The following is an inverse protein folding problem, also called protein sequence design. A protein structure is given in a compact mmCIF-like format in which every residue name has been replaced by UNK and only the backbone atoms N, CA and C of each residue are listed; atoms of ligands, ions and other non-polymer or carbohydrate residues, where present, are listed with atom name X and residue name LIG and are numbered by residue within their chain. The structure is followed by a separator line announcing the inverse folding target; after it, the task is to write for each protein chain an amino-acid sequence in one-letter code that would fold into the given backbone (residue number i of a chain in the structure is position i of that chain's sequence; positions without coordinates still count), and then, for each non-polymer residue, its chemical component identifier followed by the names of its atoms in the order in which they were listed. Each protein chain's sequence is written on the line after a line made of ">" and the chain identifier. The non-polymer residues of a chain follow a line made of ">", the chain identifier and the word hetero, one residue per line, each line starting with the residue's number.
data_IF_246933584307
#
_entry.id   IF_246933584307
#
_cell.length_a   1.000
_cell.length_b   1.000
_cell.length_c   1.000
_cell.angle_alpha   90.00
_cell.angle_beta   90.00
_cell.angle_gamma   90.00
#
_symmetry.space_group_name_H-M   'P 1'
#
loop_
_entity.id
_entity.type
_entity.pdbx_description
1 polymer ?
#
# COMPACT_ATOMS: atom_id res chain seq x y z
N UNK A 1 8.89 -14.90 -21.33
CA UNK A 1 8.35 -14.42 -22.70
C UNK A 1 7.59 -12.78 -22.41
N UNK A 2 7.93 -11.52 -23.33
CA UNK A 2 7.48 -10.36 -22.52
C UNK A 2 6.12 -10.43 -22.69
N UNK A 3 5.10 -9.79 -22.03
CA UNK A 3 3.23 -9.73 -21.96
C UNK A 3 3.54 -9.04 -22.56
N UNK A 4 1.97 -9.28 -23.49
CA UNK A 4 1.82 -8.22 -25.09
C UNK A 4 1.24 -6.99 -23.89
N UNK A 5 1.63 -5.79 -24.79
CA UNK A 5 0.64 -4.61 -24.28
C UNK A 5 -0.40 -4.67 -23.62
N UNK A 6 -0.88 -4.34 -22.61
CA UNK A 6 -2.03 -4.64 -21.74
C UNK A 6 -2.40 -2.75 -22.12
N UNK A 7 -4.26 -2.48 -22.44
CA UNK A 7 -4.46 -1.46 -22.19
C UNK A 7 -5.70 -0.93 -21.38
N UNK A 8 -5.66 -0.02 -20.52
CA UNK A 8 -7.12 0.38 -19.74
C UNK A 8 -6.71 2.10 -19.60
N UNK A 9 -8.50 2.20 -19.42
CA UNK A 9 -8.34 4.36 -19.19
C UNK A 9 -7.92 4.41 -17.95
N UNK A 10 -7.75 3.58 -16.72
CA UNK A 10 -7.04 3.83 -15.93
C UNK A 10 -5.60 3.24 -15.18
N UNK A 11 -4.89 3.48 -15.29
CA UNK A 11 -3.76 2.74 -13.77
C UNK A 11 -3.72 3.22 -12.97
N UNK A 12 -3.76 2.49 -12.03
CA UNK A 12 -3.09 2.61 -10.33
C UNK A 12 -1.95 2.19 -9.87
N UNK A 13 -0.95 2.55 -9.30
CA UNK A 13 0.18 2.08 -8.70
C UNK A 13 0.12 1.74 -7.44
N UNK A 14 -0.38 0.49 -6.60
CA UNK A 14 -0.27 0.29 -5.17
C UNK A 14 -1.63 -0.04 -4.61
N UNK A 15 -2.33 -1.08 -3.97
CA UNK A 15 -3.19 -1.81 -3.57
C UNK A 15 -3.25 -1.58 -2.25
N UNK A 16 -2.82 -0.31 -1.27
CA UNK A 16 -3.05 0.28 -0.24
C UNK A 16 -4.44 1.38 -0.12
N UNK A 17 -4.94 1.66 0.86
CA UNK A 17 -5.72 2.47 1.47
C UNK A 17 -6.54 3.55 0.09
N UNK A 18 -5.52 4.20 -0.26
CA UNK A 18 -5.56 5.54 -1.25
C UNK A 18 -5.54 4.56 -2.39
N UNK A 19 -4.88 3.52 -3.22
CA UNK A 19 -4.91 2.90 -4.54
C UNK A 19 -6.84 1.65 -4.05
N UNK A 20 -7.05 1.48 -3.25
CA UNK A 20 -8.09 0.86 -3.15
C UNK A 20 -9.56 1.56 -3.09
N UNK A 21 -9.51 2.77 -2.39
CA UNK A 21 -10.38 4.22 -2.87
C UNK A 21 -10.75 4.15 -3.98
N UNK A 22 -9.62 4.57 -4.65
CA UNK A 22 -10.01 5.26 -6.33
C UNK A 22 -10.23 3.94 -6.80
N UNK A 23 -10.02 2.88 -7.18
CA UNK A 23 -10.57 2.13 -7.69
C UNK A 23 -12.19 1.35 -7.61
N UNK A 24 -12.39 1.67 -6.12
CA UNK A 24 -13.98 1.52 -5.86
C UNK A 24 -14.63 2.52 -6.67
N UNK A 25 -14.06 3.77 -6.69
CA UNK A 25 -15.08 4.95 -6.63
C UNK A 25 -14.72 4.95 -8.15
N UNK A 26 -13.93 4.59 -9.27
CA UNK A 26 -13.88 3.99 -10.26
C UNK A 26 -14.90 3.01 -11.01
N UNK A 27 -14.84 2.07 -10.45
CA UNK A 27 -15.30 0.89 -10.48
C UNK A 27 -17.01 1.09 -10.55
N UNK A 28 -17.28 2.38 -9.59
CA UNK A 28 -19.10 2.68 -9.10
C UNK A 28 -19.37 3.79 -10.73
N UNK A 29 -18.27 4.32 -10.95
CA UNK A 29 -18.71 5.15 -12.08
C UNK A 29 -18.72 3.91 -13.40
N UNK A 30 -18.47 3.09 -13.76
CA UNK A 30 -17.92 1.99 -14.56
C UNK A 30 -16.73 2.32 -15.67
N UNK A 31 -15.79 2.96 -15.24
CA UNK A 31 -14.08 2.95 -15.38
C UNK A 31 -13.58 1.85 -15.36
N UNK A 32 -12.82 1.57 -16.70
CA UNK A 32 -12.06 0.31 -16.45
C UNK A 32 -10.49 0.88 -15.99
N UNK A 33 -9.76 -0.22 -15.06
CA UNK A 33 -8.97 0.40 -14.64
C UNK A 33 -8.26 -0.91 -14.50
N UNK A 34 -6.45 -0.74 -13.98
CA UNK A 34 -6.06 -2.15 -13.31
C UNK A 34 -5.15 -1.50 -12.43
N UNK A 35 -5.01 -2.37 -11.57
CA UNK A 35 -4.57 -2.37 -10.41
C UNK A 35 -3.03 -2.91 -10.22
N UNK A 36 -1.93 -1.98 -10.03
CA UNK A 36 -0.61 -2.78 -9.92
C UNK A 36 -0.01 -2.93 -8.81
N UNK A 37 0.34 -3.98 -7.74
CA UNK A 37 0.91 -4.24 -7.10
C UNK A 37 1.81 -5.18 -6.42
N UNK A 38 2.83 -4.50 -6.13
CA UNK A 38 4.33 -4.81 -5.60
C UNK A 38 4.29 -6.31 -4.98
N UNK A 39 3.61 -6.07 -3.68
CA UNK A 39 3.38 -7.32 -2.45
C UNK A 39 2.37 -8.07 -3.27
N UNK A 40 2.26 -9.13 -2.16
CA UNK A 40 1.35 -10.62 -2.15
C UNK A 40 0.00 -10.17 -1.70
N UNK A 41 -0.33 -8.64 -1.60
CA UNK A 41 -1.73 -8.71 -0.85
C UNK A 41 -1.99 -7.23 -0.51
N UNK A 42 -3.19 -6.95 -0.44
CA UNK A 42 -4.02 -5.66 -0.13
C UNK A 42 -3.29 -4.94 0.93
N UNK A 43 -3.24 -3.90 1.03
CA UNK A 43 -3.10 -2.82 2.33
C UNK A 43 -1.29 -3.24 3.01
N UNK A 44 -0.40 -3.72 1.99
CA UNK A 44 1.05 -4.65 2.58
C UNK A 44 1.59 -3.33 3.63
N UNK A 45 1.87 -2.25 3.68
CA UNK A 45 2.63 -1.09 3.98
C UNK A 45 1.24 -1.27 6.03
N UNK A 46 0.45 -1.81 5.91
CA UNK A 46 -0.30 -2.23 7.16
C UNK A 46 0.27 -3.42 7.68
N UNK A 47 0.14 -4.07 6.75
CA UNK A 47 0.61 -5.58 7.62
C UNK A 47 1.96 -5.67 7.87
N UNK A 48 2.84 -4.88 7.15
CA UNK A 48 4.25 -5.06 7.96
C UNK A 48 4.62 -4.33 8.94
N UNK A 49 3.30 -2.81 9.64
CA UNK A 49 4.04 -2.22 10.84
C UNK A 49 3.96 -2.99 12.01
N UNK A 50 4.54 -2.66 13.25
CA UNK A 50 4.56 -2.58 14.60
C UNK A 50 3.42 -3.30 15.03
N UNK A 51 3.16 -4.19 15.91
CA UNK A 51 2.05 -4.64 16.49
C UNK A 51 1.01 -4.15 17.08
N UNK A 52 1.60 -2.94 17.85
CA UNK A 52 0.10 -2.08 18.90
C UNK A 52 -0.22 -1.09 17.71
N UNK A 53 0.04 -0.61 16.60
CA UNK A 53 -0.11 -0.02 15.56
C UNK A 53 -1.39 0.24 15.73
N UNK A 54 -2.11 2.00 16.14
CA UNK A 54 -3.33 2.07 16.03
C UNK A 54 -3.54 2.89 14.97
N UNK A 55 -4.74 2.98 14.30
CA UNK A 55 -5.20 4.48 13.32
C UNK A 55 -5.00 5.71 14.12
N UNK A 56 -4.58 6.59 13.84
CA UNK A 56 -4.31 8.20 14.56
C UNK A 56 -5.09 8.96 14.84
N UNK A 57 -6.41 9.23 13.51
CA UNK A 57 -7.73 9.45 13.54
C UNK A 57 -8.65 8.54 14.11
N UNK A 58 -9.84 8.61 14.52
CA UNK A 58 -11.14 8.26 15.37
C UNK A 58 -11.48 6.82 13.86
N UNK A 59 -12.42 5.94 14.80
CA UNK A 59 -12.93 5.24 13.32
C UNK A 59 -13.95 6.53 12.46
N UNK A 60 -15.13 6.61 13.23
CA UNK A 60 -15.83 7.94 12.39
C UNK A 60 -15.22 8.54 11.27
N UNK A 61 -14.10 9.06 11.25
CA UNK A 61 -13.60 9.76 10.19
C UNK A 61 -12.55 9.08 9.10
N UNK A 62 -12.38 7.59 10.02
CA UNK A 62 -11.60 7.10 9.08
C UNK A 62 -11.63 5.56 8.06
N UNK A 63 -13.07 6.43 7.81
CA UNK A 63 -13.89 5.16 6.42
C UNK A 63 -13.25 5.21 5.07
N UNK A 64 -13.02 4.38 4.28
CA UNK A 64 -12.57 4.42 2.82
C UNK A 64 -14.16 4.47 2.09
N UNK A 65 -14.23 5.54 1.17
CA UNK A 65 -15.54 5.66 0.30
C UNK A 65 -16.49 4.93 0.28
N UNK A 66 -17.98 4.85 0.34
CA UNK A 66 -19.02 4.16 0.42
C UNK A 66 -18.79 2.81 1.33
N UNK A 67 -17.73 2.82 1.82
CA UNK A 67 -18.04 1.41 3.26
C UNK A 67 -17.26 1.67 4.15
N UNK A 68 -18.01 1.64 5.25
CA UNK A 68 -17.97 2.13 6.66
C UNK A 68 -16.63 1.10 7.55
N UNK A 69 -16.02 1.63 8.07
CA UNK A 69 -15.36 0.87 9.51
C UNK A 69 -16.52 0.39 10.17
N UNK A 70 -16.41 -1.23 10.37
CA UNK A 70 -17.50 -1.75 11.88
C UNK A 70 -17.58 -1.08 12.99
N UNK A 71 -18.80 -0.96 13.28
CA UNK A 71 -19.28 -0.19 14.35
C UNK A 71 -18.97 -0.95 15.68
N UNK A 72 -18.14 -2.15 15.72
CA UNK A 72 -17.48 -3.05 16.70
C UNK A 72 -16.17 -2.62 17.01
N UNK A 73 -15.80 -1.82 15.91
CA UNK A 73 -14.11 -1.23 16.58
C UNK A 73 -13.85 -0.59 17.20
N UNK A 74 -12.91 -0.11 18.22
CA UNK A 74 -12.34 0.55 19.00
C UNK A 74 -12.74 2.63 18.33
N UNK A 75 -12.45 3.39 19.06
CA UNK A 75 -12.60 4.69 18.72
C UNK A 75 -11.48 4.86 17.69
N UNK A 76 -10.13 3.81 17.46
CA UNK A 76 -8.80 4.06 17.46
C UNK A 76 -8.70 2.55 17.06
N UNK A 77 -8.98 2.50 15.57
CA UNK A 77 -9.08 0.66 15.11
C UNK A 77 -7.19 0.44 14.85
N UNK A 78 -7.07 -0.93 15.91
CA UNK A 78 -5.64 -1.37 16.14
C UNK A 78 -5.40 -1.55 14.54
N UNK A 79 -4.11 -1.92 14.59
CA UNK A 79 -3.37 -2.46 13.04
C UNK A 79 -4.12 -3.67 12.15
N UNK A 80 -3.94 -4.93 13.16
CA UNK A 80 -4.89 -5.61 12.72
C UNK A 80 -6.53 -5.61 11.91
N UNK A 81 -6.91 -4.87 12.86
CA UNK A 81 -8.49 -4.18 12.40
C UNK A 81 -8.44 -3.12 10.83
N UNK A 82 -7.26 -2.58 10.72
CA UNK A 82 -6.90 -1.73 9.63
C UNK A 82 -7.05 -2.85 8.60
N UNK A 83 -6.41 -3.84 8.46
CA UNK A 83 -5.90 -4.98 7.64
C UNK A 83 -7.03 -5.82 7.39
N UNK A 84 -7.88 -6.26 8.09
CA UNK A 84 -9.24 -6.64 7.87
C UNK A 84 -9.72 -5.96 7.22
N UNK A 85 -10.07 -4.42 7.71
CA UNK A 85 -10.97 -3.66 6.78
C UNK A 85 -10.27 -3.26 5.34
N UNK A 86 -9.20 -3.16 4.88
CA UNK A 86 -8.54 -3.07 3.73
C UNK A 86 -8.70 -4.69 2.98
N UNK A 87 -9.11 -5.68 3.48
CA UNK A 87 -9.40 -7.07 2.53
C UNK A 87 -10.75 -7.07 2.42
N UNK A 88 -11.74 -6.65 3.41
CA UNK A 88 -12.91 -6.93 3.36
C UNK A 88 -13.46 -5.09 2.33
N UNK A 89 -12.96 -4.61 2.24
CA UNK A 89 -13.49 -3.10 1.18
C UNK A 89 -12.92 -3.98 -0.49
N UNK A 90 -11.88 -4.45 -0.72
CA UNK A 90 -11.18 -4.80 -1.35
C UNK A 90 -12.12 -5.66 -2.04
N UNK A 91 -12.78 -6.96 -1.06
CA UNK A 91 -13.61 -8.30 -1.62
C UNK A 91 -15.25 -7.32 -1.93
N UNK A 92 -15.70 -6.11 -0.80
CA UNK A 92 -16.90 -5.82 -1.07
C UNK A 92 -17.12 -5.19 -2.83
N UNK A 93 -15.93 -4.33 -3.11
CA UNK A 93 -16.33 -3.60 -4.29
C UNK A 93 -15.73 -5.19 -5.05
N UNK A 94 -15.39 -6.03 -5.04
CA UNK A 94 -14.75 -6.86 -6.04
C UNK A 94 -13.17 -6.77 -6.91
N UNK A 95 -12.35 -5.93 -5.87
CA UNK A 95 -11.44 -5.69 -6.68
C UNK A 95 -10.11 -6.51 -6.61
N UNK A 96 -9.44 -6.49 -8.14
CA UNK A 96 -8.52 -7.89 -8.40
C UNK A 96 -6.66 -6.90 -8.58
N UNK A 97 -6.37 -6.72 -7.67
CA UNK A 97 -5.14 -6.25 -8.43
C UNK A 97 -3.91 -7.07 -8.77
N UNK A 98 -3.26 -6.73 -9.31
CA UNK A 98 -2.23 -7.81 -10.10
C UNK A 98 -0.96 -7.91 -8.99
N UNK A 99 -1.08 -8.71 -8.46
CA UNK A 99 -0.23 -8.80 -6.82
C UNK A 99 1.02 -9.12 -8.11
N UNK A 100 2.35 -9.12 -7.13
CA UNK A 100 3.77 -9.34 -7.05
C UNK A 100 3.82 -8.72 -8.30
N UNK A 101 3.56 -7.63 -8.56
CA UNK A 101 3.83 -7.09 -9.97
C UNK A 101 4.66 -5.31 -9.66
N UNK A 102 5.39 -5.32 -10.06
CA UNK A 102 6.21 -3.74 -9.56
C UNK A 102 6.30 -3.07 -10.41
N UNK A 103 6.14 -1.74 -10.64
CA UNK A 103 6.25 -0.85 -11.78
C UNK A 103 7.31 -0.44 -11.58
N UNK A 104 8.00 -0.41 -13.02
CA UNK A 104 9.79 0.30 -12.70
C UNK A 104 9.72 1.79 -13.10
N UNK A 105 9.05 2.22 -14.49
CA UNK A 105 9.27 3.01 -15.00
C UNK A 105 7.55 3.54 -15.54
N UNK A 106 7.19 5.03 -15.65
CA UNK A 106 6.56 5.32 -16.05
C UNK A 106 6.59 6.76 -16.70
N UNK A 107 6.09 6.81 -18.34
CA UNK A 107 6.79 8.02 -19.01
C UNK A 107 4.67 8.03 -19.56
N UNK A 108 4.96 9.42 -20.04
CA UNK A 108 3.81 10.42 -20.80
C UNK A 108 3.92 10.46 -22.18
N UNK A 109 3.73 9.27 -23.15
CA UNK A 109 4.20 9.67 -24.71
C UNK A 109 2.73 9.57 -25.12
N UNK A 110 2.67 10.93 -26.32
CA UNK A 110 1.80 10.57 -27.29
C UNK A 110 0.24 10.72 -26.74
N UNK A 111 -0.06 11.74 -25.27
CA UNK A 111 -1.34 11.83 -24.14
C UNK A 111 -1.42 10.66 -23.65
N UNK A 112 -1.02 9.44 -23.57
CA UNK A 112 -1.47 8.44 -22.69
C UNK A 112 -0.09 8.22 -21.90
N UNK A 113 -0.14 7.18 -20.67
CA UNK A 113 0.97 6.52 -19.92
C UNK A 113 1.16 5.39 -20.86
N UNK A 114 2.54 5.34 -21.00
CA UNK A 114 2.85 3.96 -20.92
C UNK A 114 4.05 3.90 -19.51
N UNK A 115 3.67 2.57 -19.23
CA UNK A 115 4.09 2.37 -18.37
C UNK A 115 4.62 0.46 -17.63
N UNK A 116 5.88 0.90 -17.07
CA UNK A 116 6.98 -1.08 -17.49
C UNK A 116 6.37 -1.30 -15.94
N UNK A 117 6.06 -2.69 -15.93
CA UNK A 117 6.50 -3.61 -14.41
C UNK A 117 7.01 -4.63 -14.67
N UNK A 118 7.11 -4.96 -13.42
CA UNK A 118 8.09 -6.63 -13.83
C UNK A 118 7.90 -7.62 -14.61
N UNK A 119 6.43 -7.35 -14.77
CA UNK A 119 5.04 -8.38 -15.80
C UNK A 119 5.10 -8.14 -17.33
N UNK A 120 5.13 -6.87 -17.15
CA UNK A 120 5.02 -5.91 -18.77
C UNK A 120 4.69 -4.99 -18.92
N UNK A 121 4.57 -4.27 -20.30
CA UNK A 121 3.60 -3.11 -20.48
C UNK A 121 2.39 -3.09 -20.26
N UNK A 122 2.08 -1.96 -19.95
CA UNK A 122 0.87 -1.16 -20.38
C UNK A 122 0.42 0.42 -21.03
N UNK A 123 -0.61 0.49 -21.11
CA UNK A 123 -1.39 1.93 -21.88
C UNK A 123 -1.81 2.09 -21.02
N UNK A 124 -2.21 3.36 -20.49
CA UNK A 124 -3.33 4.26 -19.90
C UNK A 124 -3.51 5.55 -19.89
N UNK A 125 -5.32 5.99 -20.32
CA UNK A 125 -5.17 7.18 -20.41
C UNK A 125 -4.86 8.00 -19.09
N UNK A 126 -4.88 7.31 -18.01
CA UNK A 126 -4.69 8.13 -16.74
C UNK A 126 -3.63 7.30 -15.50
N UNK A 127 -2.90 7.89 -15.13
CA UNK A 127 -2.13 6.89 -13.93
C UNK A 127 -2.38 7.60 -12.45
N UNK A 128 -2.72 6.86 -11.75
CA UNK A 128 -3.10 7.11 -10.47
C UNK A 128 -1.90 6.66 -9.53
N UNK A 129 -0.60 7.75 -8.80
CA UNK A 129 0.22 7.14 -8.13
C UNK A 129 -0.13 6.73 -6.63
N UNK A 130 -0.58 5.80 -6.24
CA UNK A 130 -0.76 5.43 -4.63
C UNK A 130 0.37 4.71 -4.03
N UNK A 131 1.10 4.64 -4.14
CA UNK A 131 2.45 3.97 -3.99
C UNK A 131 2.78 3.99 -2.07
N UNK A 132 1.98 5.27 -1.81
CA UNK A 132 2.82 5.37 -0.58
C UNK A 132 3.80 6.38 -0.03
N UNK A 133 3.75 6.57 0.89
CA UNK A 133 5.22 7.40 1.02
C UNK A 133 6.20 7.06 2.09
N UNK A 134 6.16 6.16 3.05
CA UNK A 134 7.10 5.19 3.47
C UNK A 134 7.67 4.12 3.10
N UNK A 135 8.09 4.15 1.82
CA UNK A 135 8.37 2.97 0.94
C UNK A 135 10.13 3.04 1.08
N UNK A 136 10.87 3.28 0.95
CA UNK A 136 12.29 3.68 1.26
C UNK A 136 12.79 3.90 2.83
N UNK A 137 13.24 3.30 3.60
CA UNK A 137 14.01 3.52 4.76
C UNK A 137 14.96 4.73 4.42
N UNK A 138 14.91 5.65 5.15
CA UNK A 138 15.76 6.31 5.67
C UNK A 138 17.07 6.40 6.77
N UNK A 139 17.83 5.92 6.63
CA UNK A 139 19.06 5.32 7.47
C UNK A 139 20.16 6.21 7.77
N UNK A 140 20.19 7.35 8.45
CA UNK A 140 21.14 8.56 9.12
C UNK A 140 22.47 7.55 9.22
N UNK A 141 23.73 8.27 9.31
CA UNK A 141 24.88 7.83 9.50
C UNK A 141 25.62 8.86 10.68
N UNK A 142 26.43 8.36 11.97
CA UNK A 142 26.90 9.30 12.53
C UNK A 142 27.78 8.76 13.15
N UNK A 143 28.87 9.86 14.11
CA UNK A 143 29.72 9.43 14.09
C UNK A 143 29.86 8.48 15.34
N UNK A 144 30.56 7.19 15.09
CA UNK A 144 30.64 6.11 16.44
C UNK A 144 29.98 4.92 16.12
N UNK A 145 29.08 4.73 14.86
CA UNK A 145 28.39 4.22 14.75
C UNK A 145 28.80 2.82 14.28
N UNK A 146 29.69 2.59 13.89
CA UNK A 146 30.52 1.47 13.40
C UNK A 146 31.55 1.04 14.75
N UNK A 147 31.53 1.98 16.16
CA UNK A 147 32.10 1.09 17.14
C UNK A 147 31.03 0.92 18.38
N UNK A 148 30.17 0.98 17.86
CA UNK A 148 28.62 1.59 18.68
C UNK A 148 28.68 -0.40 19.12
N UNK A 149 28.65 -1.24 20.04
CA UNK A 149 28.57 -2.40 20.02
C UNK A 149 27.24 -3.07 20.46
N UNK A 150 26.46 -1.80 21.01
CA UNK A 150 24.70 -2.10 21.12
C UNK A 150 23.84 -2.86 19.80
N UNK A 151 22.77 -2.74 19.71
CA UNK A 151 21.91 -2.91 18.56
C UNK A 151 21.62 -1.72 18.02
N UNK A 152 21.74 -1.54 16.75
CA UNK A 152 20.90 -0.82 15.63
C UNK A 152 19.85 -1.39 15.34
N UNK A 153 18.60 -0.31 15.04
CA UNK A 153 17.27 -0.85 14.69
C UNK A 153 16.73 0.00 13.85
N UNK A 154 16.32 0.05 12.91
CA UNK A 154 15.75 0.55 12.06
C UNK A 154 14.23 0.45 12.32
N UNK A 155 13.39 1.76 12.52
CA UNK A 155 11.25 1.41 12.56
C UNK A 155 11.47 0.53 11.44
N UNK A 156 11.32 0.43 10.67
CA UNK A 156 10.82 -1.06 9.58
C UNK A 156 10.84 -2.26 10.08
N UNK A 157 12.00 -2.03 10.98
CA UNK A 157 12.09 -3.28 11.35
C UNK A 157 11.40 -4.27 12.99
N UNK A 158 11.31 -2.96 13.67
CA UNK A 158 10.60 -2.87 14.86
C UNK A 158 9.05 -3.63 14.32
N UNK A 159 8.89 -4.38 15.23
CA UNK A 159 7.99 -5.47 15.72
C UNK A 159 7.11 -5.23 17.18
N UNK A 160 7.69 -5.25 18.16
CA UNK A 160 7.33 -4.86 19.37
C UNK A 160 8.94 -4.80 20.24
N UNK A 161 8.30 -5.02 21.75
CA UNK A 161 9.41 -4.46 22.25
C UNK A 161 10.04 -6.26 23.61
N UNK A 162 9.58 -7.15 22.42
CA UNK A 162 10.17 -8.50 23.24
C UNK A 162 11.55 -8.79 23.47
N UNK A 163 12.20 -7.82 21.82
CA UNK A 163 13.49 -8.12 21.47
C UNK A 163 14.34 -6.86 22.86
N UNK A 164 13.66 -6.18 23.50
CA UNK A 164 14.42 -5.22 24.18
C UNK A 164 13.80 -5.87 26.26
N UNK A 165 13.15 -6.61 26.17
CA UNK A 165 13.06 -7.30 27.39
C UNK A 165 14.23 -7.65 28.04
N UNK A 166 14.45 -6.74 29.61
CA UNK A 166 15.54 -7.45 30.21
C UNK A 166 16.61 -6.75 29.60
N UNK A 167 16.75 -5.79 28.80
CA UNK A 167 17.75 -4.96 28.62
C UNK A 167 17.68 -3.71 28.96
N UNK A 168 19.03 -3.00 29.73
CA UNK A 168 19.13 -1.75 29.79
C UNK A 168 19.50 -0.63 28.55
#
# INVERSE_FOLDING_TARGET
>A
MVKALQQTEVLIVGAGPAGLAVAACLKRTGKSFVILEREAQVGSSWRTHYDRLHLHTDRAHSSLPGYKLPDSYPRYPARQQVVDYLDDYARHYDLHPHFHEEVRDARRLNGHWEVTSSEGTYRAKALVVASGYNNIPQIPTWPGQDTFQGRILHSKHYRNGAVFKDKD
#
